data_IF_599989091168
#
_entry.id   IF_599989091168
#
_cell.length_a   1.000
_cell.length_b   1.000
_cell.length_c   1.000
_cell.angle_alpha   90.00
_cell.angle_beta   90.00
_cell.angle_gamma   90.00
#
_symmetry.space_group_name_H-M   'P 1'
#
loop_
_entity.id
_entity.type
_entity.pdbx_description
1 polymer ?
#
# COMPACT_ATOMS: atom_id res chain seq x y z
N UNK A 1 -26.78 14.73 -10.71
CA UNK A 1 -26.17 15.28 -11.75
C UNK A 1 -24.81 14.19 -11.90
N UNK A 2 -25.41 13.98 -13.03
CA UNK A 2 -24.23 13.03 -13.98
C UNK A 2 -23.44 11.92 -13.55
N UNK A 3 -24.16 10.70 -13.65
CA UNK A 3 -23.62 9.49 -13.82
C UNK A 3 -22.38 9.17 -14.55
N UNK A 4 -21.56 10.19 -15.26
CA UNK A 4 -20.48 9.93 -15.94
C UNK A 4 -19.53 10.51 -15.10
N UNK A 5 -19.21 10.10 -13.91
CA UNK A 5 -18.07 10.26 -13.38
C UNK A 5 -16.62 9.00 -13.61
N UNK A 6 -15.81 9.51 -14.94
CA UNK A 6 -14.67 8.54 -14.61
C UNK A 6 -14.59 7.52 -13.89
N UNK A 7 -14.67 6.17 -13.63
CA UNK A 7 -14.22 5.36 -12.58
C UNK A 7 -13.14 5.06 -12.67
N UNK A 8 -12.25 6.18 -12.11
CA UNK A 8 -10.43 5.90 -12.66
C UNK A 8 -9.98 4.52 -11.89
N UNK A 9 -10.40 4.42 -10.85
CA UNK A 9 -10.31 3.30 -10.13
C UNK A 9 -10.45 1.86 -11.11
N UNK A 10 -11.59 1.79 -11.91
CA UNK A 10 -11.81 0.57 -13.17
C UNK A 10 -10.74 0.47 -13.92
N UNK A 11 -10.32 1.58 -14.41
CA UNK A 11 -9.20 1.41 -15.52
C UNK A 11 -7.94 1.01 -14.89
N UNK A 12 -7.88 1.98 -13.71
CA UNK A 12 -6.11 1.10 -13.20
C UNK A 12 -6.76 -0.30 -12.69
N UNK A 13 -7.62 -0.50 -12.47
CA UNK A 13 -7.64 -2.24 -12.49
C UNK A 13 -7.59 -2.93 -13.79
N UNK A 14 -7.92 -2.49 -14.46
CA UNK A 14 -7.73 -2.85 -15.74
C UNK A 14 -6.24 -2.86 -16.53
N UNK A 15 -5.61 -1.75 -16.47
CA UNK A 15 -4.15 -1.22 -16.70
C UNK A 15 -3.28 -1.62 -16.16
N UNK A 16 -3.56 -1.79 -14.53
CA UNK A 16 -2.54 -2.47 -13.90
C UNK A 16 -2.36 -4.31 -13.11
N UNK A 17 -3.45 -4.53 -13.99
CA UNK A 17 -4.18 -6.10 -13.14
C UNK A 17 -2.78 -6.97 -13.35
N UNK A 18 -2.17 -6.54 -14.37
CA UNK A 18 -0.41 -7.54 -14.09
C UNK A 18 0.55 -6.79 -13.86
N UNK A 19 0.15 -6.03 -13.10
CA UNK A 19 1.49 -5.09 -12.48
C UNK A 19 1.85 -5.69 -11.31
N UNK A 20 2.76 -6.38 -11.17
CA UNK A 20 3.18 -6.28 -9.62
C UNK A 20 3.56 -5.53 -8.48
N UNK A 21 4.19 -4.32 -9.11
CA UNK A 21 4.16 -2.82 -8.50
C UNK A 21 3.25 -2.29 -9.09
N UNK A 22 2.91 -1.52 -8.58
CA UNK A 22 1.61 -0.06 -9.57
C UNK A 22 2.51 1.00 -9.54
N UNK A 23 4.06 0.93 -9.86
CA UNK A 23 5.15 2.02 -10.21
C UNK A 23 5.89 2.02 -11.42
N UNK A 24 6.57 2.83 -11.79
CA UNK A 24 7.12 2.86 -12.82
C UNK A 24 9.13 1.90 -12.13
N UNK A 25 8.86 1.13 -12.14
CA UNK A 25 9.71 0.29 -11.03
C UNK A 25 9.85 -0.92 -11.59
N UNK A 26 11.03 -1.34 -11.25
CA UNK A 26 11.26 -3.21 -11.09
C UNK A 26 11.19 -3.76 -10.08
N UNK A 27 10.83 -5.06 -9.78
CA UNK A 27 10.85 -5.66 -8.92
C UNK A 27 11.96 -5.88 -7.54
N UNK A 28 12.93 -5.61 -8.53
CA UNK A 28 14.19 -6.01 -8.30
C UNK A 28 14.68 -4.15 -6.94
N UNK A 29 14.29 -3.98 -7.53
CA UNK A 29 14.55 -2.35 -6.35
C UNK A 29 13.42 -2.08 -4.80
N UNK A 30 11.98 -2.21 -4.96
CA UNK A 30 11.82 -2.52 -3.99
C UNK A 30 12.52 -3.35 -2.96
N UNK A 31 12.63 -4.80 -3.45
CA UNK A 31 13.69 -5.65 -3.08
C UNK A 31 14.91 -5.45 -1.94
N UNK A 32 15.87 -4.41 -3.15
CA UNK A 32 17.01 -3.73 -2.14
C UNK A 32 16.79 -2.99 -1.40
N UNK A 33 15.90 -2.06 -2.15
CA UNK A 33 15.23 -0.78 -0.99
C UNK A 33 14.82 -1.44 0.61
N UNK A 34 14.06 -2.81 0.23
CA UNK A 34 14.08 -3.18 1.78
C UNK A 34 14.80 -3.91 2.04
N UNK A 35 15.54 -4.99 1.68
CA UNK A 35 16.87 -4.90 2.47
C UNK A 35 17.53 -3.39 3.47
N UNK A 36 17.60 -2.38 2.82
CA UNK A 36 17.97 -1.46 3.10
C UNK A 36 17.68 -0.96 4.88
N UNK A 37 16.55 -1.44 4.91
CA UNK A 37 15.75 -0.71 5.93
C UNK A 37 15.78 -0.81 7.57
N UNK A 38 16.56 -2.53 7.76
CA UNK A 38 16.64 -2.80 8.90
C UNK A 38 16.06 -2.71 9.80
N UNK A 39 14.23 -2.91 9.75
CA UNK A 39 13.37 -2.81 10.87
C UNK A 39 13.31 -4.13 11.83
N UNK A 40 13.29 -3.62 12.96
CA UNK A 40 12.80 -5.12 14.17
C UNK A 40 11.46 -5.79 13.43
N UNK A 41 12.25 -6.78 13.79
CA UNK A 41 10.11 -7.56 13.72
C UNK A 41 8.71 -7.14 15.04
N UNK A 42 8.06 -6.74 14.01
CA UNK A 42 6.78 -6.10 14.67
C UNK A 42 6.61 -4.35 14.76
N UNK A 43 7.77 -4.35 13.82
CA UNK A 43 7.72 -2.94 13.33
C UNK A 43 6.77 -2.57 12.97
N UNK A 44 5.52 -1.05 13.79
CA UNK A 44 4.52 -0.84 12.87
C UNK A 44 4.61 -0.06 11.60
N UNK A 45 4.52 -0.53 10.22
CA UNK A 45 4.45 0.62 9.41
C UNK A 45 2.90 0.89 8.78
N UNK A 46 3.75 2.34 7.83
CA UNK A 46 2.20 2.61 7.12
C UNK A 46 2.52 2.47 5.85
N UNK A 47 1.64 2.16 4.94
CA UNK A 47 1.77 2.90 3.77
C UNK A 47 0.15 3.27 3.08
N UNK A 48 0.34 4.51 2.81
CA UNK A 48 -0.46 5.57 2.12
C UNK A 48 -0.27 5.52 0.75
N UNK A 49 -1.51 5.49 0.26
CA UNK A 49 -1.73 5.21 -1.35
C UNK A 49 -1.27 3.34 -1.78
N UNK A 50 -1.08 3.06 -1.05
CA UNK A 50 -0.20 1.06 -0.85
C UNK A 50 -0.87 0.83 -2.10
N UNK A 51 -1.35 0.81 -3.04
CA UNK A 51 -1.75 -0.09 -4.68
C UNK A 51 -2.23 -1.52 -3.93
N UNK A 52 -1.88 -2.26 -4.86
CA UNK A 52 -1.88 -4.18 -4.33
C UNK A 52 -1.15 -4.36 -3.08
N UNK A 53 -0.62 -3.17 -2.25
CA UNK A 53 0.43 -3.49 -0.99
C UNK A 53 1.61 -4.46 -0.83
N UNK A 54 2.13 -4.66 -2.39
CA UNK A 54 3.16 -5.08 -2.87
C UNK A 54 4.55 -5.15 -2.15
N UNK A 55 4.63 -3.36 -1.60
CA UNK A 55 6.06 -3.09 -0.50
C UNK A 55 5.55 -3.79 1.01
N UNK A 56 4.38 -3.93 1.14
CA UNK A 56 3.73 -4.16 2.88
C UNK A 56 4.20 -5.58 2.71
N UNK A 57 3.32 -6.32 1.96
CA UNK A 57 4.19 -8.01 1.79
C UNK A 57 4.67 -8.06 2.04
N UNK A 58 5.98 -7.49 1.17
CA UNK A 58 7.11 -7.95 1.05
C UNK A 58 8.04 -7.27 2.66
N UNK A 59 7.74 -6.47 3.06
CA UNK A 59 8.28 -6.00 4.64
C UNK A 59 7.85 -7.05 5.05
N UNK A 60 6.75 -7.51 5.66
CA UNK A 60 6.13 -8.69 6.10
C UNK A 60 6.84 -9.54 6.09
N UNK A 61 7.13 -10.76 4.74
CA UNK A 61 8.03 -11.45 4.85
C UNK A 61 9.77 -11.08 4.68
N UNK A 62 10.10 -9.71 5.19
CA UNK A 62 11.54 -9.76 5.26
C UNK A 62 11.84 -9.50 6.85
N UNK A 63 10.78 -9.16 7.21
CA UNK A 63 11.07 -8.37 8.47
C UNK A 63 9.81 -8.62 10.14
N UNK A 64 8.74 -9.19 9.42
CA UNK A 64 7.38 -9.67 10.08
C UNK A 64 6.84 -8.46 10.55
N UNK A 65 6.85 -7.30 9.90
CA UNK A 65 6.26 -5.97 10.46
C UNK A 65 4.54 -6.51 10.82
N UNK A 66 4.12 -4.93 11.72
CA UNK A 66 2.90 -5.05 11.80
C UNK A 66 2.53 -3.94 10.76
N UNK A 67 1.27 -3.94 10.16
CA UNK A 67 1.20 -3.15 8.72
C UNK A 67 -0.18 -2.51 8.49
N UNK A 68 0.19 -1.13 8.26
CA UNK A 68 -1.75 -0.79 7.97
C UNK A 68 -1.71 -0.23 6.67
N UNK A 69 -2.14 -0.71 5.27
CA UNK A 69 -2.07 -0.26 3.85
C UNK A 69 -3.77 0.73 3.40
N UNK A 70 -3.52 1.72 3.36
CA UNK A 70 -4.35 2.66 3.15
C UNK A 70 -4.61 2.75 1.35
N UNK A 71 -6.02 2.73 1.25
CA UNK A 71 -5.75 2.89 -0.66
C UNK A 71 -7.85 3.27 -0.77
N UNK A 72 -7.50 4.23 -2.11
CA UNK A 72 -8.91 4.52 -2.30
C UNK A 72 -9.55 3.49 -3.45
N UNK A 73 -8.78 2.58 -3.87
CA UNK A 73 -9.35 1.70 -5.20
C UNK A 73 -9.74 0.69 -4.65
N UNK A 74 -11.30 0.16 -4.36
CA UNK A 74 -11.62 -0.97 -4.07
C UNK A 74 -10.92 -2.10 -4.51
N UNK A 75 -10.63 -1.81 -6.00
CA UNK A 75 -10.09 -3.10 -6.87
C UNK A 75 -8.78 -3.31 -6.43
N UNK A 76 -7.62 -2.67 -5.77
CA UNK A 76 -6.69 -2.67 -5.09
C UNK A 76 -6.65 -3.35 -3.51
N UNK A 77 -7.61 -2.79 -3.19
CA UNK A 77 -7.71 -3.46 -1.54
C UNK A 77 -8.44 -5.19 -1.50
N UNK A 78 -8.74 -5.17 -2.41
CA UNK A 78 -9.60 -7.02 -3.39
C UNK A 78 -8.26 -7.53 -3.50
N UNK A 79 -7.30 -7.02 -4.42
CA UNK A 79 -6.28 -7.60 -4.43
C UNK A 79 -4.73 -7.67 -4.01
N UNK A 80 -4.80 -6.40 -2.89
CA UNK A 80 -3.92 -6.48 -1.64
C UNK A 80 -4.29 -7.84 -0.42
N UNK A 81 -5.97 -8.10 -0.53
CA UNK A 81 -5.97 -8.84 0.50
C UNK A 81 -5.57 -10.57 -0.01
N UNK A 82 -5.74 -10.36 -0.93
CA UNK A 82 -5.54 -11.76 -1.69
C UNK A 82 -4.15 -11.92 -1.70
N UNK A 83 -3.25 -10.97 -1.93
CA UNK A 83 -1.89 -11.33 -1.67
C UNK A 83 -1.24 -11.24 -0.62
N UNK A 84 -1.98 -10.85 0.42
CA UNK A 84 -1.78 -11.18 2.07
C UNK A 84 -1.86 -12.59 2.44
N UNK A 85 -3.01 -13.03 2.04
CA UNK A 85 -3.77 -14.31 1.94
C UNK A 85 -2.92 -15.75 1.64
N UNK A 86 -2.01 -14.63 0.26
CA UNK A 86 -1.37 -16.25 -0.58
C UNK A 86 -0.05 -16.23 0.25
N UNK A 87 0.87 -15.29 0.52
CA UNK A 87 1.71 -14.36 0.92
C UNK A 87 2.43 -14.45 2.14
N UNK A 88 1.49 -14.07 3.20
CA UNK A 88 1.73 -14.05 4.36
C UNK A 88 0.51 -13.81 4.96
N UNK A 89 -0.16 -15.12 5.06
CA UNK A 89 -1.83 -15.26 5.79
C UNK A 89 -2.06 -14.86 7.42
N UNK A 90 -0.69 -15.25 7.88
CA UNK A 90 -0.32 -14.93 8.94
C UNK A 90 0.03 -13.70 9.98
N UNK A 91 0.03 -12.55 8.90
CA UNK A 91 0.82 -10.97 9.09
C UNK A 91 -0.03 -10.11 9.76
N UNK A 92 0.06 -9.76 11.19
CA UNK A 92 -0.29 -8.68 11.36
C UNK A 92 -0.80 -7.02 10.05
N UNK A 93 -0.76 -7.52 8.91
CA UNK A 93 -1.35 -6.47 7.56
C UNK A 93 -2.26 -6.36 7.82
N UNK A 94 -3.41 -4.97 7.78
CA UNK A 94 -4.56 -4.59 7.60
C UNK A 94 -4.59 -3.79 6.46
N UNK A 95 -5.94 -3.34 5.99
CA UNK A 95 -6.16 -2.84 4.95
C UNK A 95 -6.76 -1.95 5.46
N UNK A 96 -6.99 -0.85 4.95
CA UNK A 96 -8.38 0.32 4.60
C UNK A 96 -8.16 1.29 3.63
N UNK A 97 -9.69 1.00 3.38
CA UNK A 97 -10.16 1.44 2.07
C UNK A 97 -11.13 3.05 2.12
N UNK A 98 -9.81 4.20 2.43
CA UNK A 98 -10.54 5.62 2.47
C UNK A 98 -9.76 5.91 1.30
N UNK A 99 -9.93 7.51 1.79
CA UNK A 99 -9.15 8.81 1.42
C UNK A 99 -7.45 8.65 2.31
N UNK A 100 -6.50 8.55 1.73
CA UNK A 100 -5.34 8.47 2.56
C UNK A 100 -5.28 10.16 3.23
N UNK A 101 -5.71 11.04 2.66
CA UNK A 101 -5.76 12.44 3.44
C UNK A 101 -6.80 12.12 4.59
N UNK A 102 -7.18 11.56 4.49
CA UNK A 102 -8.65 11.88 5.54
C UNK A 102 -8.15 10.32 6.42
N UNK A 103 -7.11 9.60 6.32
CA UNK A 103 -7.08 8.37 7.01
C UNK A 103 -6.04 8.99 8.27
N UNK A 104 -7.01 8.56 9.76
CA UNK A 104 -6.47 9.08 10.98
C UNK A 104 -6.40 7.71 11.89
N UNK A 105 -5.88 7.36 12.52
CA UNK A 105 -6.20 6.85 13.81
C UNK A 105 -5.75 7.28 15.22
N UNK A 106 -6.57 7.32 16.00
CA UNK A 106 -6.82 7.68 17.78
C UNK A 106 -5.36 7.41 18.30
N UNK A 107 -4.40 6.42 17.90
CA UNK A 107 -2.99 6.24 18.20
C UNK A 107 -2.32 6.06 17.16
N UNK A 108 -2.21 6.86 16.19
CA UNK A 108 -1.04 6.92 14.52
C UNK A 108 -0.10 7.76 15.31
N UNK A 109 0.66 7.70 16.69
CA UNK A 109 1.52 8.84 16.68
C UNK A 109 2.93 8.33 16.95
N UNK A 110 3.09 6.68 16.64
CA UNK A 110 4.37 6.13 16.48
C UNK A 110 4.09 4.84 15.07
N UNK A 111 4.73 5.04 13.90
CA UNK A 111 5.21 4.13 12.74
C UNK A 111 6.79 4.25 12.79
N UNK A 112 7.15 3.28 12.93
CA UNK A 112 8.62 3.37 12.84
C UNK A 112 8.86 3.61 11.07
N UNK A 113 8.18 2.97 10.70
CA UNK A 113 7.72 3.13 8.91
C UNK A 113 7.21 4.31 8.27
N UNK A 114 6.77 5.18 7.51
CA UNK A 114 5.05 5.65 6.80
C UNK A 114 5.98 5.75 5.65
N UNK A 115 5.31 5.26 4.59
CA UNK A 115 5.69 5.31 3.05
C UNK A 115 4.31 6.07 2.28
N UNK A 116 4.97 7.05 1.24
CA UNK A 116 3.84 7.37 0.26
C UNK A 116 4.49 7.27 -1.02
N UNK A 117 4.51 6.03 -1.76
CA UNK A 117 5.40 5.87 -2.93
C UNK A 117 4.70 5.90 -4.34
N UNK A 118 5.22 7.25 -4.62
CA UNK A 118 4.38 7.46 -6.12
C UNK A 118 3.30 8.40 -5.81
N UNK A 119 2.61 8.28 -4.64
CA UNK A 119 1.47 8.84 -4.50
C UNK A 119 0.99 10.10 -4.04
N UNK A 120 1.80 11.01 -3.84
CA UNK A 120 1.44 12.22 -3.60
C UNK A 120 0.56 13.11 -3.69
N UNK A 121 -0.08 12.26 -4.87
CA UNK A 121 -1.66 13.04 -5.69
C UNK A 121 -2.44 12.92 -4.70
N UNK A 122 -1.81 12.07 -3.63
CA UNK A 122 -3.37 12.09 -2.40
C UNK A 122 -3.20 13.03 -1.44
N UNK A 123 -1.87 13.96 -1.69
CA UNK A 123 -2.03 15.34 -0.91
C UNK A 123 -2.22 16.41 -1.69
N UNK A 124 -2.97 16.26 -2.77
CA UNK A 124 -2.66 17.36 -3.82
C UNK A 124 -1.46 17.86 -4.77
N UNK A 125 -0.41 16.70 -4.70
CA UNK A 125 0.46 16.80 -4.99
C UNK A 125 1.76 17.01 -4.16
N UNK A 126 2.92 17.23 -4.90
CA UNK A 126 4.33 18.32 -4.30
C UNK A 126 4.93 19.73 -5.04
N UNK A 127 4.66 20.72 -4.11
CA UNK A 127 5.33 21.84 -4.86
C UNK A 127 6.91 21.52 -4.22
#
# INVERSE_FOLDING_TARGET
>A
MTEWGMHRWKYFDITHRFHVVCNPTSVAKPEEFIGLMRLEPGSPSLDIACGKAEMLVRLAEAYDIRGVGVDLSPYFMKDAKELKRQRVPGSNLEFVNVNGAEYHRENTKNFDLSMCIGASWIYDGHR
#
